data_IF_982378933664
#
_entry.id   IF_982378933664
#
_cell.length_a   1.000
_cell.length_b   1.000
_cell.length_c   1.000
_cell.angle_alpha   90.00
_cell.angle_beta   90.00
_cell.angle_gamma   90.00
#
_symmetry.space_group_name_H-M   'P 1'
#
loop_
_entity.id
_entity.type
_entity.pdbx_description
1 polymer ?
#
# COMPACT_ATOMS: atom_id res chain seq x y z
N UNK A 1 0.18 -7.85 1.50
CA UNK A 1 -0.77 -7.04 2.43
C UNK A 1 -1.93 -7.99 2.94
N UNK A 2 -2.34 -9.53 2.37
CA UNK A 2 -3.25 -10.01 2.93
C UNK A 2 -2.26 -10.97 4.29
N UNK A 3 -1.10 -11.54 4.32
CA UNK A 3 -0.55 -12.06 5.10
C UNK A 3 -0.36 -11.33 6.32
N UNK A 4 0.16 -9.96 6.25
CA UNK A 4 0.75 -9.11 7.00
C UNK A 4 -0.54 -8.50 7.84
N UNK A 5 -1.06 -8.48 7.23
CA UNK A 5 -3.18 -8.01 7.74
C UNK A 5 -3.25 -9.21 8.82
N UNK A 6 -3.10 -10.46 8.17
CA UNK A 6 -3.56 -11.53 9.30
C UNK A 6 -2.85 -12.06 10.26
N UNK A 7 -1.71 -11.40 10.63
CA UNK A 7 -0.69 -11.51 11.48
C UNK A 7 -0.80 -10.50 12.29
N UNK A 8 -1.60 -9.55 11.99
CA UNK A 8 -1.65 -8.31 12.72
C UNK A 8 -0.15 -7.51 12.80
N UNK A 9 0.82 -7.20 11.96
CA UNK A 9 1.88 -6.37 11.38
C UNK A 9 1.50 -4.88 11.63
N UNK A 10 1.84 -4.62 12.71
CA UNK A 10 1.69 -3.01 12.93
C UNK A 10 3.42 -2.31 12.94
N UNK A 11 3.89 -2.77 12.26
CA UNK A 11 5.61 -1.84 11.39
C UNK A 11 5.27 -0.86 10.16
N UNK A 12 5.94 -0.07 10.00
CA UNK A 12 6.05 0.83 8.84
C UNK A 12 6.15 -0.20 7.47
N UNK A 13 5.28 -0.10 6.36
CA UNK A 13 5.17 -0.16 4.96
C UNK A 13 5.50 0.64 4.07
N UNK A 14 6.80 0.91 3.07
CA UNK A 14 6.61 1.97 1.98
C UNK A 14 6.75 1.01 0.38
N UNK A 15 6.38 1.59 -0.33
CA UNK A 15 6.09 0.98 -1.60
C UNK A 15 8.19 1.35 -2.39
N UNK A 16 8.99 1.06 -1.48
CA UNK A 16 9.94 1.30 -1.94
C UNK A 16 10.61 1.97 -3.35
N UNK A 17 10.90 1.91 -4.35
CA UNK A 17 10.55 1.94 -5.76
C UNK A 17 9.99 2.16 -6.80
N UNK A 18 10.05 3.64 -7.71
CA UNK A 18 9.02 3.78 -8.58
C UNK A 18 9.78 4.15 -9.43
N UNK A 19 8.83 3.85 -10.54
CA UNK A 19 9.17 4.34 -12.28
C UNK A 19 9.15 5.97 -12.21
N UNK A 20 10.18 6.45 -13.07
CA UNK A 20 10.12 8.15 -13.29
C UNK A 20 8.80 8.47 -13.89
N UNK A 21 7.61 9.23 -13.70
CA UNK A 21 6.19 9.47 -14.61
C UNK A 21 6.11 11.13 -14.44
N UNK A 22 5.33 11.42 -15.19
CA UNK A 22 4.96 12.96 -15.52
C UNK A 22 6.42 13.14 -15.98
N UNK A 23 7.57 13.11 -16.25
CA UNK A 23 8.76 14.39 -16.68
C UNK A 23 9.24 14.63 -15.04
N UNK A 24 9.63 13.58 -14.59
CA UNK A 24 10.45 13.79 -13.12
C UNK A 24 11.74 13.48 -13.73
N UNK A 25 12.55 13.88 -12.88
CA UNK A 25 13.85 13.70 -13.17
C UNK A 25 14.83 13.33 -11.56
N UNK A 26 15.76 12.81 -11.69
CA UNK A 26 16.47 12.42 -10.63
C UNK A 26 16.94 10.80 -10.04
N UNK A 27 17.04 10.77 -9.09
CA UNK A 27 17.68 9.00 -8.47
C UNK A 27 17.19 8.13 -9.29
N UNK A 28 17.24 7.35 -10.19
CA UNK A 28 16.79 6.08 -10.48
C UNK A 28 15.47 5.32 -9.95
N UNK A 29 14.33 5.25 -9.88
CA UNK A 29 13.75 4.33 -9.04
C UNK A 29 13.00 4.89 -7.09
N UNK A 30 13.54 6.67 -7.30
CA UNK A 30 13.57 7.20 -6.54
C UNK A 30 12.71 8.39 -6.94
N UNK A 31 11.91 8.58 -7.94
CA UNK A 31 10.82 9.31 -8.13
C UNK A 31 9.96 9.86 -7.15
N UNK A 32 9.09 10.96 -6.81
CA UNK A 32 7.97 11.21 -6.32
C UNK A 32 6.88 10.34 -6.24
N UNK A 33 6.68 10.44 -8.23
CA UNK A 33 5.27 10.09 -8.28
C UNK A 33 4.54 8.97 -8.19
N UNK A 34 5.71 8.06 -9.32
CA UNK A 34 4.90 6.66 -9.01
C UNK A 34 4.82 5.94 -7.29
N UNK A 35 5.91 6.64 -6.39
CA UNK A 35 6.13 5.80 -4.71
C UNK A 35 5.29 6.11 -4.53
N UNK A 36 4.57 7.74 -4.48
CA UNK A 36 2.74 8.53 -3.88
C UNK A 36 1.70 7.48 -4.15
N UNK A 37 1.96 7.01 -5.61
CA UNK A 37 0.70 5.76 -5.97
C UNK A 37 1.13 4.99 -5.86
N UNK A 38 2.11 3.87 -5.47
CA UNK A 38 2.34 3.29 -4.66
C UNK A 38 1.61 2.84 -3.40
N UNK A 39 2.16 3.92 -2.40
CA UNK A 39 1.96 4.13 -0.88
C UNK A 39 0.38 4.24 -0.78
N UNK A 40 -0.38 4.80 -1.43
CA UNK A 40 -1.67 5.18 -1.81
C UNK A 40 -2.64 3.84 -2.34
N UNK A 41 -1.88 3.44 -3.20
CA UNK A 41 -2.60 1.97 -3.67
C UNK A 41 -2.36 0.57 -2.47
N UNK A 42 -1.02 0.92 -1.58
CA UNK A 42 -0.79 -0.30 -0.36
C UNK A 42 -1.68 -0.02 0.53
N UNK A 43 -1.92 1.51 0.94
CA UNK A 43 -3.17 1.77 1.58
C UNK A 43 -4.68 1.33 1.55
N UNK A 44 -4.99 1.26 0.25
CA UNK A 44 -6.32 0.95 -0.30
C UNK A 44 -6.47 -0.30 -0.46
N UNK A 45 -5.21 -1.36 -0.53
CA UNK A 45 -5.11 -2.77 -0.35
C UNK A 45 -5.52 -3.09 1.33
N UNK A 46 -5.38 -2.42 2.23
CA UNK A 46 -5.20 -2.43 3.85
C UNK A 46 -6.53 -2.10 4.23
N UNK A 47 -7.31 -1.20 3.92
CA UNK A 47 -8.02 -0.70 4.26
C UNK A 47 -9.37 -1.39 3.66
N UNK A 48 -9.28 -1.83 2.21
CA UNK A 48 -10.24 -3.14 1.85
C UNK A 48 -10.20 -4.66 2.47
N UNK A 49 -9.01 -4.76 3.22
CA UNK A 49 -8.92 -5.84 4.26
C UNK A 49 -10.09 -5.86 5.02
N UNK A 50 -9.60 -4.62 5.93
CA UNK A 50 -10.30 -4.47 6.86
C UNK A 50 -11.89 -4.29 6.62
N UNK A 51 -12.13 -3.56 5.70
CA UNK A 51 -13.92 -3.82 5.62
C UNK A 51 -14.20 -4.73 5.02
N UNK A 52 -13.50 -5.96 4.90
CA UNK A 52 -13.87 -7.48 4.04
C UNK A 52 -13.87 -8.59 5.38
N UNK A 53 -13.25 -8.03 6.33
CA UNK A 53 -12.77 -8.73 7.37
C UNK A 53 -13.93 -8.64 8.67
N UNK A 54 -14.17 -7.07 8.54
CA UNK A 54 -15.28 -6.95 10.00
C UNK A 54 -16.70 -6.93 9.14
N UNK A 55 -17.08 -6.88 7.62
CA UNK A 55 -18.08 -7.77 7.32
C UNK A 55 -18.49 -8.93 7.11
N UNK A 56 -17.34 -9.72 7.62
CA UNK A 56 -17.29 -11.38 7.49
C UNK A 56 -17.53 -11.55 9.14
N UNK A 57 -16.93 -10.97 10.14
CA UNK A 57 -17.59 -10.68 11.72
C UNK A 57 -18.87 -10.14 11.92
N UNK A 58 -19.68 -9.26 11.66
CA UNK A 58 -20.81 -8.98 11.77
C UNK A 58 -21.93 -9.93 11.11
N UNK A 59 -21.78 -11.06 10.11
CA UNK A 59 -22.33 -11.61 9.57
C UNK A 59 -22.66 -13.20 10.26
N UNK A 60 -22.05 -13.54 11.41
CA UNK A 60 -22.21 -14.70 12.12
C UNK A 60 -22.24 -14.07 13.58
#
# INVERSE_FOLDING_TARGET
>A
MNVLFKEGFAGYVRPDHGRMIFGETGRPGYGLYDRALGAMYLQGMWEGLQIHTKKGQVAT
#
